data_IF_880710636248
#
_entry.id   IF_880710636248
#
_cell.length_a   1.000
_cell.length_b   1.000
_cell.length_c   1.000
_cell.angle_alpha   90.00
_cell.angle_beta   90.00
_cell.angle_gamma   90.00
#
_symmetry.space_group_name_H-M   'P 1'
#
loop_
_entity.id
_entity.type
_entity.pdbx_description
1 polymer ?
#
# COMPACT_ATOMS: atom_id res chain seq x y z
N UNK A 1 28.20 21.42 -39.65
CA UNK A 1 27.05 20.88 -38.91
C UNK A 1 26.86 19.37 -38.03
N UNK A 2 27.64 18.81 -36.66
CA UNK A 2 27.51 17.88 -36.66
C UNK A 2 25.91 17.46 -36.02
N UNK A 3 25.46 16.54 -36.16
CA UNK A 3 24.00 16.05 -35.60
C UNK A 3 24.27 15.19 -34.24
N UNK A 4 24.10 16.20 -33.33
CA UNK A 4 23.74 16.02 -31.96
C UNK A 4 23.34 14.47 -31.99
N UNK A 5 23.58 12.89 -32.21
CA UNK A 5 22.81 11.64 -32.06
C UNK A 5 22.38 11.56 -30.64
N UNK A 6 20.93 12.24 -30.26
CA UNK A 6 20.20 12.24 -29.24
C UNK A 6 20.25 10.39 -29.19
N UNK A 7 21.15 10.25 -27.94
CA UNK A 7 20.72 8.59 -27.11
C UNK A 7 19.20 8.70 -26.92
N UNK A 8 18.57 7.53 -27.95
CA UNK A 8 17.19 8.00 -27.30
C UNK A 8 17.42 6.86 -26.48
N UNK A 9 17.07 7.28 -24.99
CA UNK A 9 16.91 6.57 -23.97
C UNK A 9 16.56 5.14 -23.67
N UNK A 10 16.82 4.16 -23.42
CA UNK A 10 16.40 2.81 -24.04
C UNK A 10 15.35 2.44 -22.85
N UNK A 11 13.88 2.36 -23.49
CA UNK A 11 12.62 2.39 -23.14
C UNK A 11 12.41 0.98 -23.30
N UNK A 12 11.73 0.62 -22.10
CA UNK A 12 12.02 -0.98 -22.42
C UNK A 12 9.93 -0.44 -22.54
N UNK A 13 9.73 -1.69 -22.55
CA UNK A 13 7.79 -2.28 -22.55
C UNK A 13 7.71 -3.38 -22.24
N UNK A 14 7.25 -3.20 -20.93
CA UNK A 14 6.93 -4.51 -19.86
C UNK A 14 5.31 -4.92 -19.75
N UNK A 15 4.71 -5.99 -19.71
CA UNK A 15 3.37 -6.28 -19.96
C UNK A 15 3.64 -7.25 -18.51
N UNK A 16 2.70 -6.32 -17.67
CA UNK A 16 2.39 -7.07 -16.53
C UNK A 16 1.48 -8.08 -16.48
N UNK A 17 1.18 -8.70 -16.39
CA UNK A 17 0.04 -9.76 -16.86
C UNK A 17 -0.33 -10.04 -15.14
N UNK A 18 0.10 -9.56 -14.16
CA UNK A 18 -0.35 -9.44 -12.73
C UNK A 18 -1.43 -8.26 -12.64
N UNK A 19 -1.08 -7.86 -13.26
CA UNK A 19 -2.04 -6.29 -13.44
C UNK A 19 -3.13 -6.27 -14.56
N UNK A 20 -4.54 -6.86 -14.10
CA UNK A 20 -5.26 -6.44 -14.84
C UNK A 20 -6.52 -5.72 -15.10
N UNK A 21 -7.19 -5.48 -15.81
CA UNK A 21 -8.18 -3.83 -15.21
C UNK A 21 -9.40 -4.55 -14.83
N UNK A 22 -9.64 -5.67 -14.62
CA UNK A 22 -11.02 -5.99 -13.24
C UNK A 22 -10.08 -7.36 -13.00
N UNK A 23 -10.26 -7.32 -11.60
CA UNK A 23 -11.23 -6.60 -10.75
C UNK A 23 -10.54 -5.10 -10.45
N UNK A 24 -11.49 -4.51 -9.35
CA UNK A 24 -11.04 -3.40 -9.34
C UNK A 24 -9.62 -3.18 -8.64
N UNK A 25 -9.66 -3.66 -7.21
CA UNK A 25 -8.32 -3.94 -6.53
C UNK A 25 -6.77 -4.62 -7.83
N UNK A 26 -6.91 -4.95 -8.66
CA UNK A 26 -6.04 -5.33 -9.86
C UNK A 26 -6.12 -4.03 -10.28
N UNK A 27 -7.26 -3.61 -11.25
CA UNK A 27 -6.85 -2.03 -11.49
C UNK A 27 -6.11 -0.95 -10.77
N UNK A 28 -6.55 -0.96 -9.70
CA UNK A 28 -6.09 -0.05 -8.63
C UNK A 28 -4.57 -0.36 -8.32
N UNK A 29 -4.18 -1.65 -8.41
CA UNK A 29 -2.64 -2.09 -7.99
C UNK A 29 -1.81 -1.84 -9.66
N UNK A 30 -2.64 -1.61 -10.40
CA UNK A 30 -1.59 -1.16 -11.64
C UNK A 30 -1.57 0.23 -11.98
N UNK A 31 -2.44 1.24 -11.37
CA UNK A 31 -2.31 2.50 -11.18
C UNK A 31 -1.52 3.29 -10.13
N UNK A 32 -0.96 2.08 -8.78
CA UNK A 32 -0.35 2.00 -7.79
C UNK A 32 0.93 1.98 -8.18
N UNK A 33 1.18 1.17 -9.02
CA UNK A 33 2.90 0.68 -9.16
C UNK A 33 3.30 1.59 -10.71
N UNK A 34 2.25 2.25 -12.13
CA UNK A 34 2.68 3.40 -12.47
C UNK A 34 2.98 4.73 -11.79
N UNK A 35 1.88 5.02 -10.84
CA UNK A 35 2.51 6.29 -9.89
C UNK A 35 3.82 6.47 -9.29
N UNK A 36 3.91 4.91 -8.93
CA UNK A 36 5.16 4.52 -7.38
C UNK A 36 6.50 5.20 -8.43
N UNK A 37 6.54 4.00 -10.07
CA UNK A 37 7.35 4.34 -11.12
C UNK A 37 8.17 6.12 -11.63
N UNK A 38 6.38 6.19 -11.77
CA UNK A 38 7.02 7.75 -12.23
C UNK A 38 7.55 8.77 -11.16
N UNK A 39 6.67 8.88 -10.21
CA UNK A 39 7.31 9.68 -8.86
C UNK A 39 8.36 9.50 -8.33
N UNK A 40 9.15 8.32 -8.31
CA UNK A 40 10.53 8.14 -7.54
C UNK A 40 11.53 7.48 -8.50
N UNK A 41 11.13 6.68 -9.94
CA UNK A 41 12.22 6.46 -10.47
C UNK A 41 12.57 6.41 -12.26
N UNK A 42 11.45 6.60 -12.67
CA UNK A 42 10.99 7.24 -14.24
C UNK A 42 10.06 8.45 -14.41
N UNK A 43 10.23 9.74 -14.08
CA UNK A 43 8.73 10.73 -14.36
C UNK A 43 8.94 10.60 -15.83
N UNK A 44 9.62 9.96 -16.99
CA UNK A 44 8.78 10.01 -18.48
C UNK A 44 8.12 8.81 -18.78
N UNK A 45 7.89 7.97 -17.67
CA UNK A 45 7.60 6.54 -18.01
C UNK A 45 5.59 6.81 -18.45
N UNK A 46 5.41 5.93 -19.37
CA UNK A 46 4.47 5.74 -19.94
C UNK A 46 3.59 4.50 -19.32
N UNK A 47 2.26 4.48 -19.40
CA UNK A 47 1.72 3.29 -18.62
C UNK A 47 0.44 3.21 -20.14
N UNK A 48 -0.35 1.81 -20.66
CA UNK A 48 -1.46 1.60 -21.11
C UNK A 48 -1.99 0.13 -20.90
N UNK A 49 -3.36 0.06 -20.72
CA UNK A 49 -3.87 -1.57 -21.02
C UNK A 49 -3.50 -1.86 -22.76
N UNK A 50 -3.38 -3.61 -22.95
CA UNK A 50 -3.09 -4.11 -23.65
C UNK A 50 -3.55 -5.65 -23.71
N UNK A 51 -4.74 -5.72 -24.49
CA UNK A 51 -4.85 -7.70 -24.41
C UNK A 51 -5.03 -7.76 -23.03
N UNK A 52 -5.69 -7.23 -21.95
CA UNK A 52 -6.70 -7.58 -20.55
C UNK A 52 -4.83 -6.88 -19.54
N UNK A 53 -3.68 -6.63 -20.28
CA UNK A 53 -2.61 -6.46 -19.45
C UNK A 53 -2.41 -4.86 -19.37
N UNK A 54 -2.10 -4.80 -17.99
CA UNK A 54 -1.20 -3.22 -17.78
C UNK A 54 0.10 -3.34 -18.47
N UNK A 55 0.80 -2.32 -19.46
CA UNK A 55 1.76 -2.47 -20.29
C UNK A 55 2.41 -0.68 -19.59
N UNK A 56 3.60 -1.35 -18.47
CA UNK A 56 4.57 -0.37 -18.17
C UNK A 56 5.65 0.61 -19.80
N UNK A 57 6.07 1.74 -19.84
CA UNK A 57 6.69 1.82 -20.81
C UNK A 57 8.03 3.25 -19.98
N UNK A 58 8.70 2.42 -19.71
CA UNK A 58 9.91 3.02 -18.73
C UNK A 58 11.30 2.94 -18.91
N UNK A 59 12.38 3.42 -18.38
CA UNK A 59 13.50 3.21 -18.50
C UNK A 59 14.20 2.00 -17.16
N UNK A 60 12.82 0.97 -17.18
CA UNK A 60 13.09 0.01 -16.19
C UNK A 60 13.63 -1.36 -17.30
N UNK A 61 13.89 -2.21 -17.16
CA UNK A 61 13.81 -3.66 -17.84
C UNK A 61 12.83 -4.26 -16.47
N UNK A 62 12.77 -5.71 -16.74
CA UNK A 62 12.18 -6.81 -15.46
C UNK A 62 12.92 -6.56 -14.17
N UNK A 63 14.39 -6.65 -14.26
CA UNK A 63 15.56 -6.70 -13.39
C UNK A 63 15.29 -5.58 -12.80
N UNK A 64 15.21 -4.12 -12.83
CA UNK A 64 15.38 -2.78 -12.37
C UNK A 64 13.94 -3.06 -11.75
N UNK A 65 12.76 -2.75 -12.39
CA UNK A 65 11.76 -2.61 -12.28
C UNK A 65 11.51 -3.39 -10.37
N UNK A 66 11.90 -4.92 -10.79
CA UNK A 66 11.97 -5.55 -9.07
C UNK A 66 13.31 -5.21 -8.26
N UNK A 67 14.31 -5.01 -8.49
CA UNK A 67 15.06 -3.99 -8.09
C UNK A 67 14.89 -2.51 -7.09
N UNK A 68 13.84 -1.79 -7.93
CA UNK A 68 13.10 -0.54 -7.39
C UNK A 68 11.95 -0.96 -6.79
N UNK A 69 11.17 -1.90 -6.27
CA UNK A 69 10.31 -2.21 -5.81
C UNK A 69 10.96 -2.86 -4.41
N UNK A 70 11.86 -3.71 -4.49
CA UNK A 70 12.52 -4.91 -3.49
C UNK A 70 13.27 -3.76 -2.61
N UNK A 71 14.42 -3.06 -3.17
CA UNK A 71 14.89 -2.26 -2.24
C UNK A 71 15.48 -0.71 -1.93
N UNK A 72 14.42 0.04 -3.41
CA UNK A 72 14.38 1.48 -3.35
C UNK A 72 13.25 2.14 -2.68
N UNK A 73 12.23 1.36 -2.93
CA UNK A 73 10.58 1.85 -2.82
C UNK A 73 10.42 2.70 -1.74
N UNK A 74 9.92 3.85 -1.78
CA UNK A 74 9.33 4.35 -0.55
C UNK A 74 7.63 4.44 0.08
N UNK A 75 7.09 3.81 0.77
CA UNK A 75 5.77 3.54 0.71
C UNK A 75 5.43 5.18 1.16
N UNK A 76 4.00 5.28 0.25
CA UNK A 76 3.35 6.20 1.10
C UNK A 76 2.50 6.43 2.15
N UNK A 77 2.83 7.44 3.07
CA UNK A 77 2.43 7.01 4.29
C UNK A 77 0.75 7.17 4.04
N UNK A 78 0.15 5.94 4.43
CA UNK A 78 -1.28 6.18 4.75
C UNK A 78 -1.87 5.91 5.83
N UNK A 79 -2.56 7.28 6.46
CA UNK A 79 -2.52 6.60 8.14
C UNK A 79 -4.38 7.39 7.97
N UNK A 80 -4.87 7.03 9.40
CA UNK A 80 -5.98 7.11 9.38
C UNK A 80 -6.28 7.12 11.10
N UNK A 81 -5.66 8.24 11.47
CA UNK A 81 -5.82 8.29 12.95
C UNK A 81 -7.22 8.72 13.44
N UNK A 82 -8.11 9.18 12.65
CA UNK A 82 -9.43 9.31 12.95
C UNK A 82 -10.24 8.05 13.02
N UNK A 83 -9.85 6.23 13.02
CA UNK A 83 -10.21 5.32 12.94
C UNK A 83 -9.97 5.13 13.77
N UNK A 84 -10.71 4.18 14.55
CA UNK A 84 -10.46 2.75 15.44
C UNK A 84 -9.54 1.52 15.17
N UNK A 85 -9.59 1.26 14.22
CA UNK A 85 -8.93 0.20 13.72
C UNK A 85 -7.30 0.75 13.42
N UNK A 86 -7.38 1.83 13.25
CA UNK A 86 -5.73 2.23 13.02
C UNK A 86 -4.65 2.12 13.46
N UNK A 87 -4.64 1.67 14.59
CA UNK A 87 -3.62 1.24 15.78
C UNK A 87 -3.14 2.47 16.29
N UNK A 88 -3.68 3.40 16.62
CA UNK A 88 -3.16 4.82 17.43
C UNK A 88 -3.95 4.89 18.91
N UNK A 89 -4.88 3.58 19.28
CA UNK A 89 -6.04 4.17 20.69
C UNK A 89 -5.23 3.01 21.22
N UNK A 90 -5.57 3.17 22.42
CA UNK A 90 -5.36 2.28 23.77
C UNK A 90 -6.70 1.13 23.46
N UNK A 91 -7.38 1.86 23.40
CA UNK A 91 -8.96 0.31 23.38
C UNK A 91 -8.72 -0.36 21.36
N UNK A 92 -8.02 0.24 20.87
CA UNK A 92 -7.87 -0.21 19.13
C UNK A 92 -6.98 -1.62 19.03
N UNK A 93 -7.19 -2.35 18.21
CA UNK A 93 -6.82 -3.75 17.94
C UNK A 93 -5.02 -3.64 18.19
N UNK A 94 -4.66 -4.80 19.27
CA UNK A 94 -3.40 -5.07 19.78
C UNK A 94 -2.79 -5.00 18.49
N UNK A 95 -3.17 -5.92 17.25
CA UNK A 95 -2.11 -6.13 15.78
C UNK A 95 -2.35 -5.23 14.82
N UNK A 96 -3.11 -3.61 15.11
CA UNK A 96 -2.88 -2.52 14.33
C UNK A 96 -1.62 -2.11 15.28
N UNK A 97 -1.92 -1.88 16.34
CA UNK A 97 -0.94 -1.13 17.28
C UNK A 97 1.06 -1.67 16.95
N UNK A 98 0.41 -2.87 17.34
CA UNK A 98 2.19 -3.50 16.43
C UNK A 98 2.53 -2.75 15.51
N UNK A 99 1.50 -3.04 14.17
CA UNK A 99 1.74 -2.23 12.78
C UNK A 99 2.71 -0.96 12.85
N UNK A 100 1.53 -0.32 13.68
CA UNK A 100 2.30 1.51 14.03
C UNK A 100 3.28 1.21 14.46
N UNK A 101 3.32 0.54 15.68
CA UNK A 101 5.36 0.57 15.98
C UNK A 101 6.12 0.30 15.72
N UNK A 102 5.65 -0.92 14.42
CA UNK A 102 6.94 -1.50 14.00
C UNK A 102 7.36 -0.51 12.95
N UNK A 103 6.33 0.72 12.50
CA UNK A 103 6.96 1.52 11.21
C UNK A 103 7.89 2.62 11.99
N UNK A 104 6.98 2.90 13.63
CA UNK A 104 7.51 4.21 14.54
C UNK A 104 9.17 3.44 14.54
N UNK A 105 9.34 2.45 15.45
CA UNK A 105 10.48 2.24 15.07
C UNK A 105 11.92 2.73 14.28
N UNK A 106 13.06 2.23 15.12
CA UNK A 106 14.23 2.72 13.78
C UNK A 106 14.55 1.47 12.92
N UNK A 107 14.50 1.83 11.43
CA UNK A 107 14.39 1.24 10.30
C UNK A 107 14.72 1.98 9.29
N UNK A 108 15.01 0.74 7.76
CA UNK A 108 15.11 1.72 6.70
C UNK A 108 14.64 2.98 6.04
N UNK A 109 15.91 3.85 6.04
CA UNK A 109 14.87 5.07 5.55
C UNK A 109 14.19 5.24 4.75
N UNK A 110 13.49 4.50 3.68
CA UNK A 110 12.80 4.39 2.85
C UNK A 110 11.45 4.65 3.58
N UNK A 111 11.16 4.17 5.18
CA UNK A 111 9.77 4.81 6.17
C UNK A 111 9.86 6.00 6.74
N UNK A 112 10.95 6.85 5.87
CA UNK A 112 11.18 8.32 6.99
C UNK A 112 9.83 9.19 6.93
N UNK A 113 9.63 9.36 5.89
CA UNK A 113 8.27 10.10 5.49
C UNK A 113 6.96 9.37 6.09
N UNK A 114 7.10 7.98 6.41
CA UNK A 114 6.13 7.60 7.04
C UNK A 114 6.22 7.74 8.83
N UNK A 115 7.31 7.52 8.82
CA UNK A 115 7.91 7.76 10.33
C UNK A 115 7.05 9.05 11.12
N UNK A 116 7.29 10.25 9.82
CA UNK A 116 6.91 11.91 10.46
C UNK A 116 5.26 11.41 10.36
N UNK A 117 4.99 10.68 9.21
CA UNK A 117 3.36 10.70 9.22
C UNK A 117 2.14 10.29 10.77
N UNK A 118 3.21 9.23 11.21
CA UNK A 118 2.85 8.92 12.31
C UNK A 118 2.73 9.88 13.36
N UNK A 119 4.48 10.35 13.34
CA UNK A 119 4.69 11.28 14.60
C UNK A 119 3.83 12.46 14.66
N UNK A 120 3.20 13.22 13.33
CA UNK A 120 2.63 14.04 13.06
C UNK A 120 1.11 13.27 13.46
N UNK A 121 0.81 12.35 13.08
CA UNK A 121 -1.09 12.15 13.51
C UNK A 121 -0.80 11.87 15.28
N UNK A 122 -0.05 11.39 15.62
CA UNK A 122 0.37 11.60 17.10
C UNK A 122 0.30 12.48 18.01
N UNK A 123 1.14 13.83 17.38
CA UNK A 123 0.83 15.02 18.04
C UNK A 123 -0.46 15.56 17.85
N UNK A 124 -1.33 15.50 16.65
CA UNK A 124 -2.28 16.07 16.37
C UNK A 124 -3.57 15.35 17.85
N UNK A 125 -3.66 14.31 17.57
CA UNK A 125 -4.61 13.39 18.78
C UNK A 125 -3.61 14.18 20.37
N UNK A 126 -3.10 13.78 20.60
CA UNK A 126 -1.89 14.46 21.69
C UNK A 126 -2.81 15.90 22.06
N UNK A 127 -2.58 16.97 20.90
CA UNK A 127 -2.89 18.34 21.25
C UNK A 127 -4.68 18.37 20.91
N UNK A 128 -5.08 17.82 20.60
CA UNK A 128 -6.96 17.20 20.77
C UNK A 128 -7.27 17.21 21.79
N UNK A 129 -6.50 16.00 22.86
CA UNK A 129 -6.46 15.53 23.65
C UNK A 129 -7.74 14.05 23.63
N UNK A 130 -7.19 12.86 22.43
CA UNK A 130 -7.79 11.69 22.21
C UNK A 130 -7.03 10.96 22.59
N UNK A 131 -7.45 9.83 23.91
CA UNK A 131 -6.77 8.64 24.24
C UNK A 131 -7.85 7.50 23.36
N UNK A 132 -9.05 7.87 22.70
CA UNK A 132 -9.71 6.93 22.51
C UNK A 132 -10.57 7.76 21.05
N UNK A 133 -10.37 6.51 20.03
CA UNK A 133 -11.75 6.89 18.43
C UNK A 133 -12.58 8.10 18.42
N UNK A 134 -12.77 9.28 17.73
CA UNK A 134 -13.78 10.48 17.61
C UNK A 134 -15.06 10.23 17.77
N UNK A 135 -15.83 10.74 18.13
CA UNK A 135 -17.25 10.58 17.75
C UNK A 135 -17.42 11.23 16.21
N UNK A 136 -18.47 10.92 15.70
CA UNK A 136 -18.90 11.70 14.40
C UNK A 136 -18.63 13.07 14.29
N UNK A 137 -19.42 13.97 15.69
CA UNK A 137 -19.18 15.27 15.62
C UNK A 137 -17.67 15.39 15.90
N UNK A 138 -16.79 14.95 16.56
CA UNK A 138 -15.29 15.35 16.64
C UNK A 138 -14.70 15.33 15.93
N UNK A 139 -14.80 14.63 14.74
CA UNK A 139 -14.21 13.79 13.35
C UNK A 139 -14.30 14.73 12.23
N UNK A 140 -15.01 15.84 11.86
CA UNK A 140 -14.52 16.94 11.25
C UNK A 140 -13.46 17.59 11.70
N UNK A 141 -13.56 18.09 12.75
CA UNK A 141 -12.64 18.57 13.63
C UNK A 141 -10.84 18.17 13.59
N UNK A 142 -10.90 17.24 13.73
CA UNK A 142 -9.73 15.98 13.66
C UNK A 142 -8.99 15.72 12.27
N UNK A 143 -10.05 15.58 11.26
CA UNK A 143 -9.84 15.83 9.91
C UNK A 143 -9.07 16.75 9.44
N UNK A 144 -9.66 17.92 10.07
CA UNK A 144 -9.04 19.55 9.81
C UNK A 144 -7.21 19.32 10.49
N UNK A 145 -7.73 19.08 11.73
CA UNK A 145 -5.87 19.62 12.04
C UNK A 145 -4.82 18.35 11.74
N UNK A 146 -5.23 17.39 11.27
CA UNK A 146 -4.94 16.11 10.47
C UNK A 146 -4.57 16.80 9.35
N UNK A 147 -5.43 17.73 8.19
CA UNK A 147 -5.18 18.62 7.31
C UNK A 147 -3.58 19.60 7.58
N UNK A 148 -3.51 20.07 8.18
CA UNK A 148 -2.91 21.00 8.69
C UNK A 148 -1.57 20.73 9.39
N UNK A 149 -1.14 19.79 10.18
CA UNK A 149 -0.36 19.11 10.63
C UNK A 149 0.73 17.77 9.98
N UNK A 150 -0.38 16.44 9.34
CA UNK A 150 0.59 15.97 8.28
C UNK A 150 1.12 16.55 7.37
N UNK A 151 2.50 15.70 7.21
CA UNK A 151 3.52 15.71 5.73
C UNK A 151 2.82 16.05 4.66
N UNK A 152 3.72 16.46 3.61
CA UNK A 152 2.63 16.58 2.27
C UNK A 152 3.20 15.28 1.49
N UNK A 153 3.82 13.91 2.05
CA UNK A 153 3.81 12.63 1.97
C UNK A 153 2.44 11.99 1.85
N UNK A 154 1.90 12.54 3.22
CA UNK A 154 0.43 12.05 3.41
C UNK A 154 -0.50 12.98 2.77
N UNK A 155 -0.25 14.07 2.39
CA UNK A 155 -2.02 15.02 1.87
C UNK A 155 -2.52 14.41 1.08
N UNK A 156 -1.46 13.67 -0.01
CA UNK A 156 -2.23 13.08 -1.23
C UNK A 156 -3.26 11.59 -0.66
N UNK A 157 -2.98 10.88 0.37
CA UNK A 157 -3.94 9.94 0.65
C UNK A 157 -5.00 10.65 1.57
N UNK A 158 -5.20 12.01 2.42
CA UNK A 158 -6.24 12.70 2.47
C UNK A 158 -7.10 13.12 1.49
N UNK A 159 -6.40 13.28 0.62
CA UNK A 159 -7.39 14.16 -0.30
C UNK A 159 -8.12 12.88 -1.52
N UNK A 160 -7.59 11.85 -0.93
CA UNK A 160 -7.79 10.81 -1.43
C UNK A 160 -9.50 9.99 -0.65
N UNK A 161 -9.15 10.54 0.65
CA UNK A 161 -10.48 10.07 1.62
C UNK A 161 -11.44 10.48 2.14
N UNK A 162 -11.25 11.83 2.16
CA UNK A 162 -12.04 13.10 2.24
C UNK A 162 -11.79 14.18 1.83
N UNK A 163 -13.08 14.99 1.81
CA UNK A 163 -12.86 16.61 1.57
C UNK A 163 -13.46 17.48 2.52
N UNK A 164 -12.57 18.43 2.58
CA UNK A 164 -13.09 19.70 4.14
C UNK A 164 -14.12 20.25 3.08
N UNK A 165 -15.55 20.20 3.68
CA UNK A 165 -16.33 21.24 3.27
C UNK A 165 -16.60 22.65 3.90
N UNK A 166 -15.76 23.42 4.49
CA UNK A 166 -15.90 24.44 5.41
C UNK A 166 -15.57 24.08 7.07
N UNK A 167 -17.12 24.39 7.72
CA UNK A 167 -16.91 23.14 8.86
C UNK A 167 -17.24 21.42 9.31
N UNK A 168 -17.58 21.31 8.06
CA UNK A 168 -17.98 19.58 7.56
C UNK A 168 -16.77 18.83 6.93
N UNK A 169 -17.38 17.53 6.79
CA UNK A 169 -15.75 16.62 6.03
C UNK A 169 -17.30 15.53 5.20
N UNK A 170 -16.80 15.43 3.77
CA UNK A 170 -17.73 14.15 3.48
C UNK A 170 -16.13 13.21 2.72
N UNK A 171 -16.89 12.06 3.03
CA UNK A 171 -16.05 10.86 2.56
C UNK A 171 -15.89 10.12 1.77
N UNK A 172 -14.45 10.14 0.81
CA UNK A 172 -14.91 9.11 -0.39
C UNK A 172 -15.72 7.79 -0.16
N UNK A 173 -16.94 7.77 -0.82
CA UNK A 173 -17.74 6.57 -0.93
C UNK A 173 -17.10 5.05 -1.00
N UNK A 174 -16.28 4.98 -1.56
CA UNK A 174 -15.25 3.75 -2.25
C UNK A 174 -14.32 3.79 -0.83
N UNK A 175 -14.16 4.18 -0.22
CA UNK A 175 -13.27 4.16 0.83
C UNK A 175 -13.99 4.17 2.59
N UNK A 176 -15.33 4.32 2.34
CA UNK A 176 -16.07 3.58 3.86
C UNK A 176 -16.15 5.34 4.59
N UNK A 177 -15.71 4.64 5.87
CA UNK A 177 -15.86 5.87 7.04
C UNK A 177 -14.40 6.41 7.19
N UNK A 178 -14.24 6.78 5.70
CA UNK A 178 -12.37 7.72 6.22
C UNK A 178 -11.54 6.78 5.90
N UNK A 179 -10.75 5.75 4.62
CA UNK A 179 -9.93 5.11 4.72
C UNK A 179 -10.71 2.95 5.11
N UNK A 180 -11.67 2.94 5.48
CA UNK A 180 -12.08 1.28 5.39
C UNK A 180 -12.70 0.66 4.60
N UNK A 181 -12.43 -0.41 4.53
CA UNK A 181 -12.92 -1.87 3.65
C UNK A 181 -14.24 -2.28 4.44
N UNK A 182 -15.22 -2.15 5.17
CA UNK A 182 -16.20 -2.46 6.22
C UNK A 182 -15.41 -2.03 7.10
N UNK A 183 -15.07 -3.88 7.69
CA UNK A 183 -14.18 -3.41 9.18
C UNK A 183 -12.84 -3.49 9.11
N UNK A 184 -12.01 -3.37 7.86
CA UNK A 184 -10.91 -3.50 7.47
C UNK A 184 -10.35 -1.88 7.38
N UNK A 185 -9.41 -1.42 8.03
CA UNK A 185 -9.05 -0.26 7.95
C UNK A 185 -7.46 -0.33 7.34
N UNK A 186 -7.46 0.36 6.51
CA UNK A 186 -7.04 0.11 4.97
C UNK A 186 -4.95 0.67 5.33
N UNK A 187 -4.87 1.99 6.59
CA UNK A 187 -3.57 2.30 7.07
C UNK A 187 -3.24 1.35 8.08
N UNK A 188 -3.72 0.21 8.86
CA UNK A 188 -3.65 -0.52 9.99
C UNK A 188 -2.88 -2.04 9.10
N UNK A 189 -3.96 -2.06 7.49
CA UNK A 189 -4.14 -3.47 6.91
C UNK A 189 -2.66 -3.04 6.16
N UNK A 190 -2.19 -1.66 5.13
CA UNK A 190 -1.23 -1.79 4.90
C UNK A 190 0.14 -1.97 5.44
N UNK A 191 0.27 -1.26 6.99
CA UNK A 191 1.75 -1.27 7.57
C UNK A 191 1.45 -2.32 7.97
N UNK A 192 0.46 -3.25 8.47
CA UNK A 192 0.73 -4.88 8.60
C UNK A 192 1.54 -5.62 7.49
N UNK A 193 0.97 -5.27 6.16
CA UNK A 193 1.77 -5.87 5.28
C UNK A 193 3.22 -5.53 4.71
N UNK A 194 3.13 -4.02 4.90
CA UNK A 194 4.41 -3.52 4.59
C UNK A 194 5.93 -4.37 5.45
N UNK A 195 5.58 -4.70 6.49
CA UNK A 195 6.98 -5.12 7.59
C UNK A 195 7.18 -6.65 6.43
N UNK A 196 6.41 -7.45 6.50
CA UNK A 196 6.85 -8.37 5.76
C UNK A 196 7.43 -8.43 4.11
N UNK A 197 6.78 -7.75 3.68
CA UNK A 197 7.44 -7.18 2.29
C UNK A 197 9.02 -7.03 2.27
N UNK A 198 9.12 -5.30 2.96
CA UNK A 198 10.20 -4.51 3.18
C UNK A 198 11.33 -5.00 3.84
N UNK A 199 11.01 -6.71 4.49
CA UNK A 199 12.28 -6.98 5.46
C UNK A 199 12.20 -8.55 5.53
N UNK A 200 10.91 -9.12 5.15
CA UNK A 200 10.86 -10.49 5.22
C UNK A 200 10.37 -10.85 6.35
N UNK A 201 9.98 -9.95 7.41
CA UNK A 201 9.14 -10.36 8.42
C UNK A 201 8.04 -10.31 9.12
N UNK A 202 7.60 -10.85 9.17
CA UNK A 202 6.44 -11.24 10.06
C UNK A 202 5.93 -10.26 11.71
N UNK A 203 5.18 -9.99 11.62
CA UNK A 203 5.00 -9.35 12.98
C UNK A 203 5.44 -10.42 14.18
N UNK A 204 5.81 -10.07 14.99
CA UNK A 204 5.72 -11.50 16.40
C UNK A 204 6.75 -12.40 15.54
N UNK A 205 7.32 -12.89 14.86
CA UNK A 205 8.05 -13.76 14.11
C UNK A 205 9.45 -13.59 14.16
N UNK A 206 10.38 -14.53 14.69
CA UNK A 206 11.96 -14.78 14.11
C UNK A 206 12.57 -14.96 12.88
N UNK A 207 13.47 -14.91 12.28
CA UNK A 207 14.24 -15.19 10.85
C UNK A 207 14.08 -16.57 10.60
N UNK A 208 13.45 -17.38 10.20
CA UNK A 208 13.94 -18.27 9.26
C UNK A 208 14.51 -18.19 8.43
N UNK A 209 16.12 -18.48 8.50
CA UNK A 209 17.11 -18.25 7.49
C UNK A 209 16.92 -17.58 6.65
N UNK A 210 18.10 -16.48 6.12
CA UNK A 210 18.04 -15.04 5.49
C UNK A 210 17.71 -15.32 4.18
N UNK A 211 18.07 -16.36 3.20
CA UNK A 211 17.77 -16.70 2.40
C UNK A 211 16.35 -17.33 1.53
N UNK A 212 15.62 -18.24 2.68
CA UNK A 212 14.30 -18.15 2.80
C UNK A 212 13.21 -17.13 2.78
N UNK A 213 13.65 -15.88 3.15
CA UNK A 213 12.99 -14.64 3.27
C UNK A 213 13.14 -13.90 1.90
N UNK A 214 14.52 -13.57 1.30
CA UNK A 214 14.78 -12.65 0.17
C UNK A 214 14.02 -13.90 -1.29
N UNK A 215 13.77 -15.17 -1.33
CA UNK A 215 13.23 -15.81 -1.95
C UNK A 215 11.96 -15.32 -2.13
N UNK A 216 11.63 -15.02 -0.79
CA UNK A 216 9.71 -15.31 -0.64
C UNK A 216 9.79 -13.72 -0.93
N UNK A 217 10.28 -12.65 -0.77
CA UNK A 217 9.76 -11.37 -1.28
C UNK A 217 9.85 -11.37 -2.33
N UNK A 218 10.83 -11.59 -3.31
CA UNK A 218 10.96 -11.52 -4.69
C UNK A 218 9.45 -12.53 -5.23
N UNK A 219 9.45 -13.99 -5.00
CA UNK A 219 8.37 -14.74 -5.04
C UNK A 219 6.84 -13.91 -5.09
N UNK A 220 6.73 -13.34 -3.95
CA UNK A 220 5.57 -12.20 -4.03
C UNK A 220 5.80 -11.47 -4.98
N UNK A 221 6.31 -10.29 -5.06
CA UNK A 221 6.70 -9.69 -5.92
C UNK A 221 6.24 -10.00 -7.53
N UNK A 222 7.30 -11.12 -7.87
CA UNK A 222 6.92 -11.39 -9.24
C UNK A 222 5.82 -12.31 -9.39
N UNK A 223 5.01 -12.63 -8.61
CA UNK A 223 3.27 -13.15 -8.92
C UNK A 223 2.76 -11.71 -8.62
N UNK A 224 2.84 -11.15 -7.66
CA UNK A 224 1.57 -9.58 -8.28
C UNK A 224 2.21 -8.95 -9.36
N UNK A 225 3.43 -8.74 -9.75
CA UNK A 225 3.86 -8.42 -11.39
C UNK A 225 3.39 -8.87 -12.28
N UNK A 226 4.04 -10.53 -12.41
CA UNK A 226 4.10 -11.24 -13.61
C UNK A 226 3.50 -12.55 -13.53
N UNK A 227 2.47 -12.73 -12.18
CA UNK A 227 1.97 -13.94 -12.49
C UNK A 227 3.34 -15.18 -12.28
N UNK A 228 4.30 -15.02 -12.20
CA UNK A 228 5.19 -16.27 -12.59
C UNK A 228 5.56 -16.78 -11.41
N UNK A 229 4.92 -17.03 -10.53
CA UNK A 229 5.01 -17.32 -9.11
C UNK A 229 4.27 -17.93 -8.02
N UNK A 230 4.08 -18.89 -7.41
CA UNK A 230 3.32 -19.50 -6.76
C UNK A 230 3.98 -19.75 -5.21
N UNK A 231 4.81 -18.30 -5.20
CA UNK A 231 5.32 -18.03 -3.35
C UNK A 231 4.13 -18.38 -2.68
N UNK A 232 4.35 -18.94 -1.58
CA UNK A 232 3.28 -18.87 -0.52
C UNK A 232 2.57 -17.75 -0.07
N UNK A 233 1.79 -17.61 0.32
CA UNK A 233 0.84 -16.21 0.64
C UNK A 233 0.56 -16.60 2.48
N UNK A 234 1.02 -15.11 3.15
CA UNK A 234 0.58 -14.92 4.74
C UNK A 234 -1.04 -14.69 4.67
N UNK A 235 -1.58 -15.96 5.86
CA UNK A 235 -2.82 -15.34 6.07
C UNK A 235 -3.79 -13.96 6.66
N UNK A 236 -4.26 -13.75 5.74
CA UNK A 236 -5.10 -11.78 6.03
C UNK A 236 -6.32 -11.78 5.75
N UNK A 237 -6.98 -11.09 6.74
CA UNK A 237 -8.63 -10.82 6.10
C UNK A 237 -9.31 -9.91 5.09
N UNK A 238 -9.87 -10.73 4.39
CA UNK A 238 -10.22 -10.49 2.97
C UNK A 238 -11.05 -9.39 2.69
N UNK A 239 -10.55 -8.10 1.99
CA UNK A 239 -11.60 -6.89 1.62
C UNK A 239 -12.43 -7.03 0.60
N UNK A 240 -13.60 -6.01 0.61
CA UNK A 240 -14.63 -6.48 0.03
C UNK A 240 -14.41 -6.47 -2.09
N UNK A 241 -13.13 -5.39 -2.22
CA UNK A 241 -12.50 -5.06 -3.55
C UNK A 241 -12.06 -6.17 -4.12
N UNK A 242 -11.74 -7.59 -3.77
CA UNK A 242 -11.41 -9.02 -4.35
C UNK A 242 -12.72 -9.97 -3.69
N UNK A 243 -13.53 -9.92 -4.24
CA UNK A 243 -14.92 -11.17 -3.92
C UNK A 243 -14.41 -12.31 -4.50
N UNK A 244 -13.97 -11.97 -6.17
CA UNK A 244 -13.45 -13.83 -6.13
C UNK A 244 -12.67 -14.56 -5.44
N UNK A 245 -12.13 -13.80 -4.31
CA UNK A 245 -10.87 -14.71 -3.03
C UNK A 245 -12.03 -15.07 -1.92
N UNK A 246 -13.22 -14.87 -2.19
CA UNK A 246 -13.94 -15.68 -0.54
C UNK A 246 -14.02 -16.59 -0.56
N UNK A 247 -13.30 -17.81 -1.53
CA UNK A 247 -13.21 -18.95 -1.21
C UNK A 247 -13.95 -20.35 -1.14
N UNK A 248 -14.59 -19.86 -2.40
CA UNK A 248 -15.64 -21.02 -2.89
C UNK A 248 -14.28 -22.14 -4.61
N UNK A 249 -14.96 -23.35 -5.03
CA UNK A 249 -14.67 -23.79 -5.71
C UNK A 249 -14.55 -22.74 -7.00
N UNK A 250 -13.28 -22.69 -7.92
CA UNK A 250 -13.27 -21.84 -9.09
C UNK A 250 -13.36 -20.64 -9.34
N UNK A 251 -12.92 -19.75 -8.12
CA UNK A 251 -12.89 -18.67 -7.31
C UNK A 251 -11.89 -17.95 -8.12
N UNK A 252 -10.40 -18.62 -8.58
CA UNK A 252 -9.53 -18.25 -8.27
C UNK A 252 -8.96 -17.40 -9.36
N UNK A 253 -8.83 -15.91 -9.04
CA UNK A 253 -7.52 -15.22 -10.48
C UNK A 253 -6.48 -14.66 -9.42
N UNK A 254 -5.01 -14.43 -9.91
CA UNK A 254 -3.94 -14.56 -9.94
C UNK A 254 -3.77 -13.36 -8.93
N UNK A 255 -2.23 -13.36 -8.28
CA UNK A 255 -1.80 -12.95 -7.12
C UNK A 255 -1.92 -11.24 -6.92
N UNK A 256 -2.38 -11.43 -5.42
CA UNK A 256 -2.75 -9.35 -5.22
C UNK A 256 -1.80 -9.71 -3.70
N UNK A 257 -1.26 -8.58 -2.93
CA UNK A 257 -0.29 -8.75 -1.99
C UNK A 257 -0.32 -7.08 -1.29
N UNK A 258 -0.57 -7.05 -0.56
CA UNK A 258 -1.33 -5.02 0.16
C UNK A 258 -0.12 -4.26 0.51
N UNK A 259 0.49 -5.10 0.89
CA UNK A 259 2.53 -4.05 1.06
C UNK A 259 2.65 -3.61 0.01
N UNK A 260 1.71 -3.89 -1.27
CA UNK A 260 2.03 -3.69 -3.08
C UNK A 260 0.38 -3.89 -3.42
N UNK A 261 -0.66 -3.94 -2.43
CA UNK A 261 -1.85 -4.38 -3.04
C UNK A 261 -2.20 -5.81 -2.90
N UNK A 262 -3.08 -6.32 -1.62
CA UNK A 262 -4.39 -6.97 -1.53
C UNK A 262 -3.75 -8.38 -1.37
N UNK A 263 -3.14 -8.86 0.29
CA UNK A 263 -2.42 -10.19 -0.15
C UNK A 263 -3.49 -11.47 0.44
N UNK A 264 -3.46 -12.12 0.08
CA UNK A 264 -4.73 -13.28 0.00
C UNK A 264 -4.95 -14.59 -0.19
N UNK A 265 -5.41 -15.74 0.85
CA UNK A 265 -4.87 -16.98 1.05
C UNK A 265 -5.21 -18.06 -0.35
N UNK A 266 -4.80 -19.37 -0.12
CA UNK A 266 -5.57 -20.52 -0.78
C UNK A 266 -5.69 -21.27 0.02
N UNK A 267 -7.32 -21.65 0.17
CA UNK A 267 -7.57 -22.96 1.09
C UNK A 267 -6.92 -24.48 0.71
N UNK A 268 -6.07 -24.60 1.48
CA UNK A 268 -5.58 -26.48 1.33
C UNK A 268 -6.36 -27.35 3.01
N UNK A 269 -7.40 -28.46 2.17
CA UNK A 269 -8.30 -29.14 3.10
C UNK A 269 -8.37 -30.11 2.11
N UNK A 270 -7.90 -31.84 2.56
CA UNK A 270 -7.47 -31.92 3.96
C UNK A 270 -5.69 -32.30 3.60
#
# INVERSE_FOLDING_TARGET
MMRVNTMTANSHSLKLPGCTPEPLMAYLKALGIFRLVAEQKDPKSRACWQDDTFVLHSSLNREALLGFFLEEYRPTPIVSPWNGGSGFYSDGSRAAKEAVDSIRAEGPNRLEEYRQAIEASQKVLDYMGFDKKPSDREKPSLLAECRNWLPDAAVSWLDAVYVLTGADSELQPLLGSGGNDGNLDFSSNFMKNLRPVLSGLELGKKPSKRVDYEERRKGWLDSALFDDSHASLVKSAIGQFNPGRVGGPNATAGSVALCWVGLYYRGHEP
#
